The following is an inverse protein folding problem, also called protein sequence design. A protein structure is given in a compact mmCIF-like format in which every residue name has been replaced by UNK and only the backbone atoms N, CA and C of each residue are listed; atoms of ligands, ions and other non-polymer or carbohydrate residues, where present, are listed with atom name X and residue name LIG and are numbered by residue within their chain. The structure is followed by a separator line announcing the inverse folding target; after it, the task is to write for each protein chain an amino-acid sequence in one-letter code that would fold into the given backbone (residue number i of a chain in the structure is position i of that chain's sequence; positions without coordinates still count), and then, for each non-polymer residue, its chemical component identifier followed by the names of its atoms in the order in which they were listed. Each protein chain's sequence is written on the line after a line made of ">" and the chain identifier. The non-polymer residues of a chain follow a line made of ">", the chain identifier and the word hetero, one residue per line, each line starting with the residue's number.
data_IF_490862995455
#
_entry.id   IF_490862995455
#
_cell.length_a   1.000
_cell.length_b   1.000
_cell.length_c   1.000
_cell.angle_alpha   90.00
_cell.angle_beta   90.00
_cell.angle_gamma   90.00
#
_symmetry.space_group_name_H-M   'P 1'
#
loop_
_entity.id
_entity.type
_entity.pdbx_description
1 polymer ?
#
# COMPACT_ATOMS: atom_id res chain seq x y z
N UNK A 1 -20.53 -5.70 -7.35
CA UNK A 1 -19.57 -6.75 -7.65
C UNK A 1 -19.30 -7.44 -8.76
N UNK A 2 -20.51 -7.70 -9.73
CA UNK A 2 -20.80 -8.61 -10.85
C UNK A 2 -20.75 -7.23 -11.93
N UNK A 3 -20.43 -5.66 -11.69
CA UNK A 3 -20.72 -4.72 -12.07
C UNK A 3 -19.66 -4.56 -13.63
N UNK A 4 -20.42 -5.05 -15.15
CA UNK A 4 -19.50 -4.73 -15.95
C UNK A 4 -19.87 -3.78 -17.20
N UNK A 5 -19.77 -2.64 -16.42
CA UNK A 5 -20.31 -1.47 -17.42
C UNK A 5 -19.22 -0.32 -17.21
N UNK A 6 -19.38 0.99 -18.30
CA UNK A 6 -18.81 2.17 -18.31
C UNK A 6 -19.03 2.83 -17.10
N UNK A 7 -20.44 3.25 -16.55
CA UNK A 7 -20.62 3.72 -15.51
C UNK A 7 -20.73 3.08 -14.51
N UNK A 8 -20.16 3.07 -13.11
CA UNK A 8 -19.80 2.77 -12.16
C UNK A 8 -20.27 3.76 -11.28
N UNK A 9 -20.86 2.69 -10.63
CA UNK A 9 -22.22 3.55 -9.45
C UNK A 9 -22.24 2.77 -8.05
N UNK A 10 -21.56 3.10 -6.93
CA UNK A 10 -22.41 2.81 -5.43
C UNK A 10 -23.21 3.78 -5.01
N UNK A 11 -23.69 3.20 -4.21
CA UNK A 11 -25.19 3.77 -3.74
C UNK A 11 -25.54 3.69 -2.67
N UNK A 12 -25.90 3.37 -1.52
CA UNK A 12 -26.62 2.82 -0.33
C UNK A 12 -25.82 3.22 1.03
N UNK A 13 -25.97 2.48 2.26
CA UNK A 13 -25.63 3.23 3.53
C UNK A 13 -24.78 1.52 3.79
N UNK A 14 -23.10 1.95 4.05
CA UNK A 14 -22.61 1.29 3.85
C UNK A 14 -21.40 1.52 4.82
N UNK A 15 -20.68 2.53 5.61
CA UNK A 15 -19.76 2.95 6.58
C UNK A 15 -20.54 2.78 7.69
N UNK A 16 -19.91 2.30 9.26
CA UNK A 16 -20.11 2.86 10.36
C UNK A 16 -19.42 3.79 10.98
N UNK A 17 -18.56 4.54 10.85
CA UNK A 17 -17.90 5.47 11.61
C UNK A 17 -18.76 6.63 12.01
N UNK A 18 -19.62 6.83 11.51
CA UNK A 18 -20.55 8.19 12.05
C UNK A 18 -21.32 7.44 13.41
N UNK A 19 -21.71 6.43 13.51
CA UNK A 19 -22.24 6.00 14.39
C UNK A 19 -20.66 5.20 15.52
N UNK A 20 -20.53 6.52 16.49
CA UNK A 20 -19.26 6.83 17.49
C UNK A 20 -19.87 5.71 18.79
N UNK A 21 -20.84 5.25 18.67
CA UNK A 21 -21.53 4.29 20.10
C UNK A 21 -21.20 3.04 19.97
N UNK A 22 -21.98 2.39 18.86
CA UNK A 22 -21.43 0.78 18.57
C UNK A 22 -20.72 0.57 17.24
N UNK A 23 -20.89 1.57 16.39
CA UNK A 23 -20.32 1.25 14.68
C UNK A 23 -21.12 0.36 13.78
N UNK A 24 -22.84 -0.11 14.46
CA UNK A 24 -23.48 -1.01 13.86
C UNK A 24 -24.12 -0.03 12.79
N UNK A 25 -24.50 1.00 13.04
CA UNK A 25 -25.60 2.17 11.99
C UNK A 25 -24.54 2.47 10.80
N UNK A 26 -25.35 2.05 9.71
CA UNK A 26 -24.49 2.02 8.06
C UNK A 26 -25.24 3.94 7.87
N UNK A 27 -24.07 4.20 7.25
CA UNK A 27 -24.39 5.80 6.57
C UNK A 27 -24.69 5.82 5.65
N UNK A 28 -25.34 6.51 4.23
CA UNK A 28 -25.97 6.44 2.87
C UNK A 28 -24.84 7.53 2.22
N UNK A 29 -24.22 6.39 1.60
CA UNK A 29 -23.00 7.13 0.74
C UNK A 29 -23.42 7.33 -0.99
N UNK A 30 -23.34 7.65 -1.74
CA UNK A 30 -22.99 7.70 -3.09
C UNK A 30 -21.59 8.00 -3.97
N UNK A 31 -21.21 7.29 -4.68
CA UNK A 31 -20.16 7.57 -6.07
C UNK A 31 -20.74 7.04 -6.92
N UNK A 32 -20.13 8.11 -7.96
CA UNK A 32 -20.59 8.14 -9.18
C UNK A 32 -19.51 8.30 -9.86
N UNK A 33 -18.98 7.25 -10.75
CA UNK A 33 -17.98 7.59 -11.98
C UNK A 33 -17.67 6.70 -13.59
N UNK A 34 -16.70 7.22 -14.05
CA UNK A 34 -16.35 6.30 -15.16
C UNK A 34 -15.41 5.62 -15.24
N UNK A 35 -15.75 4.11 -15.39
CA UNK A 35 -14.54 3.50 -15.20
C UNK A 35 -13.18 3.75 -16.51
N UNK A 36 -11.72 3.98 -15.99
CA UNK A 36 -11.23 3.68 -16.59
C UNK A 36 -10.22 2.40 -17.26
N UNK A 37 -10.75 2.29 -18.79
CA UNK A 37 -10.28 0.88 -19.19
C UNK A 37 -9.13 1.16 -19.16
N UNK A 38 -7.31 1.90 -19.10
CA UNK A 38 -6.77 1.32 -19.06
C UNK A 38 -6.01 1.14 -17.91
N UNK A 39 -6.47 1.98 -16.80
CA UNK A 39 -6.21 1.09 -15.85
C UNK A 39 -6.50 0.27 -14.70
N UNK A 40 -7.53 -0.34 -15.52
CA UNK A 40 -8.59 -1.08 -15.71
C UNK A 40 -7.74 -2.31 -15.97
N UNK A 41 -7.27 -2.23 -17.02
CA UNK A 41 -6.18 -3.10 -17.82
C UNK A 41 -5.03 -3.73 -16.81
N UNK A 42 -4.61 -2.69 -16.65
CA UNK A 42 -3.43 -2.57 -15.81
C UNK A 42 -3.50 -3.89 -14.38
N UNK A 43 -4.76 -3.62 -13.85
CA UNK A 43 -5.42 -4.60 -12.75
C UNK A 43 -5.61 -6.02 -13.23
N UNK A 44 -5.50 -6.27 -14.34
CA UNK A 44 -6.11 -7.46 -15.28
C UNK A 44 -4.91 -8.15 -15.11
N UNK A 45 -3.50 -6.79 -15.73
CA UNK A 45 -2.09 -7.78 -15.96
C UNK A 45 -1.86 -8.58 -14.59
N UNK A 46 -1.93 -7.85 -13.30
CA UNK A 46 -1.57 -8.00 -12.07
C UNK A 46 -2.47 -9.57 -11.46
N UNK A 47 -3.97 -9.31 -11.48
CA UNK A 47 -4.75 -10.60 -11.70
C UNK A 47 -4.28 -11.63 -12.49
N UNK A 48 -3.92 -11.73 -13.52
CA UNK A 48 -3.26 -12.59 -14.45
C UNK A 48 -2.59 -13.28 -14.01
N UNK A 49 -1.44 -12.85 -13.19
CA UNK A 49 -0.30 -12.68 -12.56
C UNK A 49 -0.05 -13.17 -11.71
N UNK A 50 -0.91 -13.10 -10.38
CA UNK A 50 -0.67 -13.36 -9.01
C UNK A 50 0.13 -14.68 -8.64
N UNK A 51 -0.67 -15.96 -9.30
CA UNK A 51 0.00 -16.87 -9.33
C UNK A 51 1.13 -17.06 -9.52
N UNK A 52 1.71 -16.21 -10.28
CA UNK A 52 3.24 -16.18 -10.82
C UNK A 52 3.95 -15.54 -10.39
N UNK A 53 3.53 -14.38 -9.42
CA UNK A 53 4.17 -13.86 -8.24
C UNK A 53 4.24 -14.84 -6.78
N UNK A 54 3.49 -14.91 -6.32
CA UNK A 54 3.34 -15.97 -5.36
C UNK A 54 4.57 -17.25 -5.66
N UNK A 55 4.48 -17.87 -6.30
CA UNK A 55 5.49 -18.83 -7.11
C UNK A 55 7.06 -18.81 -6.79
N UNK A 56 7.09 -17.09 -7.43
CA UNK A 56 8.15 -16.54 -6.94
C UNK A 56 8.52 -15.43 -5.95
N UNK A 57 7.91 -15.40 -5.16
CA UNK A 57 7.75 -14.79 -3.71
C UNK A 57 9.26 -14.58 -3.22
N UNK A 58 10.14 -13.97 -2.36
CA UNK A 58 11.17 -14.41 -2.03
C UNK A 58 11.17 -14.83 -0.39
N UNK A 59 10.47 -16.11 -0.59
CA UNK A 59 10.08 -16.84 0.30
C UNK A 59 10.66 -18.66 0.11
N UNK A 60 10.55 -19.08 1.28
CA UNK A 60 11.07 -20.39 1.42
C UNK A 60 9.78 -20.89 0.57
N UNK A 61 9.99 -22.13 -0.21
CA UNK A 61 8.89 -22.91 -0.71
C UNK A 61 7.63 -23.66 -0.57
N UNK A 62 8.13 -23.94 1.21
CA UNK A 62 7.20 -24.62 1.86
C UNK A 62 6.02 -24.06 2.27
N UNK A 63 6.21 -22.39 2.42
CA UNK A 63 5.57 -21.29 3.05
C UNK A 63 4.28 -20.64 1.82
N UNK A 64 4.86 -21.07 0.81
CA UNK A 64 3.91 -20.45 -0.70
C UNK A 64 2.62 -20.92 -0.46
N UNK A 65 1.92 -19.99 -0.59
CA UNK A 65 0.43 -20.57 -0.85
C UNK A 65 -0.08 -21.10 -1.92
N UNK A 66 -0.88 -22.27 -2.28
CA UNK A 66 -1.76 -23.20 -3.58
C UNK A 66 -2.16 -22.30 -4.19
N UNK A 67 -3.29 -21.56 -3.41
CA UNK A 67 -4.51 -20.84 -4.13
C UNK A 67 -4.24 -18.93 -3.88
N UNK A 68 -4.20 -18.56 -4.53
CA UNK A 68 -4.24 -16.88 -4.56
C UNK A 68 -5.49 -16.21 -5.44
N UNK A 69 -6.05 -15.01 -4.66
CA UNK A 69 -6.45 -14.54 -5.02
C UNK A 69 -7.06 -12.94 -5.01
N UNK A 70 -6.73 -11.98 -5.83
CA UNK A 70 -7.13 -10.57 -5.58
C UNK A 70 -8.73 -10.22 -5.36
N UNK A 71 -8.98 -9.18 -4.52
CA UNK A 71 -10.15 -8.74 -4.81
C UNK A 71 -10.75 -8.08 -5.95
N UNK A 72 -11.84 -8.45 -6.93
CA UNK A 72 -12.20 -7.45 -7.96
C UNK A 72 -11.90 -5.55 -7.87
N UNK A 73 -10.65 -5.06 -7.93
CA UNK A 73 -10.63 -4.13 -8.23
C UNK A 73 -10.95 -3.23 -9.38
N UNK A 74 -11.87 -2.44 -9.29
CA UNK A 74 -12.31 -1.62 -10.49
C UNK A 74 -11.77 -0.08 -10.27
N UNK A 75 -10.88 0.31 -11.29
CA UNK A 75 -10.84 2.09 -11.29
C UNK A 75 -11.68 2.74 -11.94
N UNK A 76 -11.95 4.02 -11.19
CA UNK A 76 -12.78 4.82 -11.74
C UNK A 76 -12.38 6.24 -11.95
N UNK A 77 -13.16 7.24 -13.20
CA UNK A 77 -12.60 8.77 -12.46
C UNK A 77 -13.86 9.28 -11.68
N UNK A 78 -13.90 9.85 -10.38
CA UNK A 78 -15.00 9.95 -9.79
C UNK A 78 -15.52 11.15 -10.89
N UNK A 79 -17.22 11.53 -10.95
CA UNK A 79 -18.04 12.57 -11.48
C UNK A 79 -18.62 13.20 -10.33
N UNK A 80 -19.28 12.35 -9.69
CA UNK A 80 -19.77 12.81 -8.69
C UNK A 80 -20.02 12.12 -7.14
N UNK A 81 -19.62 12.38 -6.25
CA UNK A 81 -20.40 12.08 -4.75
C UNK A 81 -21.20 12.70 -3.68
N UNK A 82 -21.91 12.39 -2.80
CA UNK A 82 -22.51 12.42 -1.56
C UNK A 82 -23.06 11.71 -0.39
N UNK A 83 -23.43 12.54 0.55
CA UNK A 83 -23.53 11.28 1.63
C UNK A 83 -22.50 11.32 2.18
N UNK A 84 -22.06 10.28 3.32
CA UNK A 84 -20.50 10.25 3.84
C UNK A 84 -19.24 10.01 2.98
N UNK A 85 -19.30 11.37 2.40
CA UNK A 85 -17.95 11.80 2.23
C UNK A 85 -17.53 12.85 2.76
N UNK A 86 -18.00 13.07 3.93
CA UNK A 86 -17.31 14.62 4.58
C UNK A 86 -15.80 14.31 5.01
N UNK A 87 -14.44 15.37 4.98
CA UNK A 87 -13.32 15.63 5.22
C UNK A 87 -12.73 15.00 4.54
N UNK A 88 -11.33 14.35 4.34
CA UNK A 88 -10.55 13.83 3.73
C UNK A 88 -11.04 13.11 2.29
N UNK A 89 -10.56 13.55 1.47
CA UNK A 89 -11.70 12.60 0.44
C UNK A 89 -11.30 11.50 0.14
N UNK A 90 -12.18 10.16 0.03
CA UNK A 90 -12.05 8.66 -0.03
C UNK A 90 -10.95 8.76 -1.60
N UNK A 91 -9.92 7.68 -1.55
CA UNK A 91 -9.35 7.70 -2.47
C UNK A 91 -9.66 5.95 -3.27
N UNK A 92 -9.91 4.99 -2.51
CA UNK A 92 -10.10 3.98 -2.99
C UNK A 92 -11.51 3.99 -1.77
N UNK A 93 -12.59 2.33 -1.76
CA UNK A 93 -13.35 2.29 -0.93
C UNK A 93 -13.09 0.46 -1.73
N UNK A 94 -13.51 -0.04 -0.22
CA UNK A 94 -13.81 -1.33 -0.39
C UNK A 94 -15.42 -2.14 -0.13
N UNK A 95 -15.92 -2.63 -0.54
CA UNK A 95 -17.61 -3.14 -0.52
C UNK A 95 -17.77 -4.23 -0.99
N UNK A 96 -19.00 -4.74 -0.23
CA UNK A 96 -19.74 -4.47 1.07
C UNK A 96 -19.08 -4.68 2.48
N UNK A 97 -19.72 -4.50 3.05
CA UNK A 97 -19.14 -4.64 4.37
C UNK A 97 -19.93 -5.59 5.75
N UNK A 98 -21.25 -6.10 4.80
CA UNK A 98 -21.72 -6.92 5.35
C UNK A 98 -21.07 -8.56 5.46
N UNK A 99 -20.59 -9.01 6.47
CA UNK A 99 -19.71 -10.29 6.94
C UNK A 99 -20.73 -11.85 5.77
N UNK A 100 -21.82 -11.61 6.01
CA UNK A 100 -22.75 -12.59 5.36
C UNK A 100 -22.00 -12.45 3.99
N UNK A 101 -22.32 -10.83 2.89
CA UNK A 101 -22.13 -10.70 1.62
C UNK A 101 -20.70 -11.25 1.58
N UNK A 102 -19.81 -10.62 2.26
CA UNK A 102 -18.04 -11.08 2.08
C UNK A 102 -17.90 -12.43 1.95
N UNK A 103 -17.96 -13.39 3.48
CA UNK A 103 -18.47 -14.71 3.12
C UNK A 103 -18.94 -15.14 1.33
N UNK A 104 -20.50 -15.09 1.30
CA UNK A 104 -20.72 -15.95 0.01
C UNK A 104 -20.38 -15.29 -0.98
N UNK A 105 -20.14 -13.90 -1.47
CA UNK A 105 -19.54 -13.28 -2.74
C UNK A 105 -18.33 -12.46 -3.40
N UNK A 106 -17.65 -12.73 -1.81
CA UNK A 106 -16.01 -11.97 -1.51
C UNK A 106 -17.03 -10.06 -1.20
N UNK A 107 -15.33 -9.40 -1.76
CA UNK A 107 -16.06 -7.80 -1.59
C UNK A 107 -15.28 -7.19 -3.50
N UNK A 108 -15.01 -6.11 -2.96
CA UNK A 108 -14.93 -5.13 -4.68
C UNK A 108 -14.16 -3.98 -4.05
N UNK A 109 -13.17 -3.63 -4.55
CA UNK A 109 -12.73 -2.56 -4.59
C UNK A 109 -12.77 -1.61 -5.40
N UNK A 110 -12.84 -0.44 -5.48
CA UNK A 110 -13.13 0.42 -6.70
C UNK A 110 -11.96 1.52 -6.05
N UNK A 111 -11.09 1.95 -7.08
CA UNK A 111 -10.06 3.29 -6.89
C UNK A 111 -10.30 4.18 -7.59
N UNK A 112 -10.44 5.14 -7.06
CA UNK A 112 -10.59 6.66 -7.47
C UNK A 112 -9.51 7.61 -8.12
N UNK A 113 -9.35 7.18 -9.58
CA UNK A 113 -8.09 7.57 -10.36
C UNK A 113 -7.94 9.46 -9.98
N UNK A 114 -9.16 9.94 -10.85
CA UNK A 114 -8.65 11.65 -10.56
C UNK A 114 -9.09 12.26 -9.94
N UNK A 115 -9.32 11.88 -8.26
CA UNK A 115 -9.18 12.17 -6.68
C UNK A 115 -7.39 11.56 -6.27
N UNK A 116 -6.73 10.64 -6.72
CA UNK A 116 -5.74 10.66 -6.41
C UNK A 116 -4.59 11.25 -7.10
N UNK A 117 -5.10 11.40 -8.37
CA UNK A 117 -4.41 12.45 -9.24
C UNK A 117 -4.18 13.62 -8.84
N UNK A 118 -5.35 14.41 -7.88
CA UNK A 118 -5.37 15.57 -7.04
C UNK A 118 -4.50 15.62 -5.85
N UNK A 119 -4.51 14.53 -5.06
CA UNK A 119 -3.83 14.26 -3.92
C UNK A 119 -2.47 14.33 -4.22
N UNK A 120 -1.84 13.49 -5.66
CA UNK A 120 -0.81 13.38 -6.03
C UNK A 120 -0.28 14.21 -6.39
N UNK A 121 -1.00 15.13 -7.04
CA UNK A 121 -0.13 16.64 -7.33
C UNK A 121 -0.12 17.90 -6.24
N UNK A 122 -1.13 18.07 -5.34
CA UNK A 122 -1.51 18.78 -4.50
C UNK A 122 -0.68 18.70 -2.85
N UNK A 123 -0.49 17.50 -2.64
CA UNK A 123 0.25 16.61 -1.12
C UNK A 123 1.17 15.96 -1.55
N UNK A 124 1.25 14.96 -2.38
CA UNK A 124 2.77 14.30 -2.76
C UNK A 124 3.51 15.22 -3.52
N UNK A 125 3.12 15.95 -4.63
CA UNK A 125 4.40 16.36 -5.39
C UNK A 125 4.80 17.54 -4.36
N UNK A 126 3.92 18.44 -3.34
CA UNK A 126 5.04 19.34 -2.48
C UNK A 126 5.34 18.59 -1.64
N UNK A 127 5.64 17.37 -1.05
CA UNK A 127 6.37 16.34 0.04
C UNK A 127 7.61 16.00 -1.23
N UNK A 128 7.47 15.90 -2.35
CA UNK A 128 8.47 15.45 -2.63
C UNK A 128 9.70 16.53 -3.00
N UNK A 129 9.30 17.91 -3.62
CA UNK A 129 9.70 19.07 -3.71
C UNK A 129 10.77 19.23 -2.45
N UNK A 130 10.00 18.73 -1.36
CA UNK A 130 10.82 19.39 -0.61
C UNK A 130 11.38 18.33 0.37
N UNK A 131 11.18 16.89 0.22
CA UNK A 131 12.04 15.47 0.77
C UNK A 131 12.97 14.99 0.10
N UNK A 132 12.97 14.68 -1.47
CA UNK A 132 13.48 13.98 -2.44
C UNK A 132 14.29 14.94 -2.75
N UNK A 133 15.62 14.64 -3.15
CA UNK A 133 17.12 15.30 -3.67
C UNK A 133 16.35 15.80 -4.99
N UNK A 134 16.81 16.95 -5.13
CA UNK A 134 16.61 17.50 -6.47
C UNK A 134 16.95 16.90 -8.11
N UNK A 135 17.99 15.97 -7.89
CA UNK A 135 18.86 14.98 -9.31
C UNK A 135 17.63 13.90 -9.64
N UNK A 136 16.83 13.20 -8.25
CA UNK A 136 15.45 12.33 -8.55
C UNK A 136 14.55 13.15 -8.53
N UNK A 137 13.90 14.56 -8.05
CA UNK A 137 12.52 15.08 -8.11
C UNK A 137 11.88 14.67 -9.76
N UNK A 138 12.49 14.69 -10.48
CA UNK A 138 12.00 13.96 -12.10
C UNK A 138 11.52 12.52 -11.94
N UNK A 139 11.66 12.11 -11.36
CA UNK A 139 11.79 9.95 -11.10
C UNK A 139 9.77 10.35 -10.34
N UNK A 140 9.60 11.68 -9.48
CA UNK A 140 8.27 11.43 -8.88
C UNK A 140 6.93 11.40 -10.17
N UNK A 141 6.66 10.91 -9.90
CA UNK A 141 5.51 10.76 -11.53
C UNK A 141 4.06 10.16 -10.70
N UNK A 142 2.78 10.40 -10.80
CA UNK A 142 1.73 9.91 -11.01
C UNK A 142 1.57 8.48 -11.28
N UNK A 143 2.10 7.73 -12.57
CA UNK A 143 1.56 6.91 -12.99
C UNK A 143 2.51 5.59 -12.17
N UNK A 144 3.09 6.22 -11.86
CA UNK A 144 4.55 5.40 -11.01
C UNK A 144 4.10 5.04 -9.20
N UNK A 145 3.72 6.23 -8.73
CA UNK A 145 2.77 6.48 -7.51
C UNK A 145 1.13 5.18 -7.75
N UNK A 146 0.80 5.56 -8.47
CA UNK A 146 -0.87 4.97 -8.60
C UNK A 146 -0.90 3.35 -8.98
N UNK A 147 0.57 2.52 -10.24
CA UNK A 147 0.85 1.59 -10.59
C UNK A 147 1.40 0.85 -9.02
N UNK A 148 1.86 1.39 -7.97
CA UNK A 148 2.52 1.15 -6.58
C UNK A 148 1.36 1.13 -5.76
N UNK A 149 0.12 1.64 -5.73
CA UNK A 149 -0.65 1.70 -5.26
C UNK A 149 -1.59 0.48 -5.56
N UNK A 150 -2.09 0.05 -7.24
CA UNK A 150 -2.76 -0.62 -7.33
C UNK A 150 -1.65 -1.94 -6.70
N UNK A 151 -0.78 -2.06 -7.18
CA UNK A 151 -0.22 -3.09 -7.28
C UNK A 151 0.24 -3.71 -5.21
N UNK A 152 0.24 -2.56 -4.98
CA UNK A 152 -0.13 -2.87 -3.14
C UNK A 152 -1.56 -3.35 -2.28
N UNK A 153 -2.65 -3.27 -3.29
CA UNK A 153 -3.83 -3.73 -3.33
C UNK A 153 -3.86 -5.62 -3.85
N UNK A 154 -3.34 -5.74 -5.22
CA UNK A 154 -3.25 -6.82 -5.59
C UNK A 154 -1.87 -8.00 -4.29
N UNK A 155 -1.49 -7.05 -3.73
CA UNK A 155 0.06 -7.68 -2.94
C UNK A 155 -0.16 -8.38 -1.51
N UNK A 156 -1.73 -7.50 -1.16
CA UNK A 156 -2.60 -8.31 -0.25
C UNK A 156 -2.89 -9.45 -0.46
N UNK A 157 -3.14 -10.00 -1.74
CA UNK A 157 -4.26 -11.28 -2.24
C UNK A 157 -2.56 -12.26 -2.41
N UNK A 158 -2.04 -12.05 -2.04
CA UNK A 158 -0.39 -13.25 -2.27
C UNK A 158 0.57 -12.81 -0.65
N UNK A 159 1.09 -14.12 -0.44
CA UNK A 159 1.55 -14.29 0.77
C UNK A 159 0.86 -15.25 1.65
N UNK A 160 1.58 -15.41 2.79
CA UNK A 160 1.29 -16.32 3.63
C UNK A 160 -0.49 -16.04 4.37
N UNK A 161 -1.53 -16.59 4.64
CA UNK A 161 -2.67 -16.06 5.22
C UNK A 161 -3.11 -17.22 5.97
N UNK A 162 -3.58 -18.32 5.42
CA UNK A 162 -3.64 -19.65 6.45
C UNK A 162 -2.27 -20.17 6.34
N UNK A 163 -2.13 -20.84 7.96
CA UNK A 163 -0.56 -20.81 7.78
C UNK A 163 -0.65 -22.35 8.59
N UNK A 164 0.09 -23.35 8.74
CA UNK A 164 0.64 -24.00 9.38
C UNK A 164 1.72 -23.93 11.01
N UNK A 165 1.30 -23.86 11.85
CA UNK A 165 2.22 -23.32 12.95
C UNK A 165 2.84 -24.43 13.06
N UNK A 166 4.05 -23.99 13.73
CA UNK A 166 5.20 -25.22 14.10
C UNK A 166 5.30 -26.70 15.03
N UNK A 167 3.43 -26.38 15.27
CA UNK A 167 3.21 -27.45 15.69
C UNK A 167 2.20 -28.47 15.12
N UNK A 168 1.85 -27.70 13.84
CA UNK A 168 1.31 -28.89 13.44
C UNK A 168 -0.14 -27.82 12.70
N UNK A 169 -0.73 -27.28 13.87
CA UNK A 169 -1.93 -26.83 13.86
C UNK A 169 -2.63 -25.41 12.76
N UNK A 170 -3.56 -25.52 11.86
CA UNK A 170 -3.91 -24.54 10.93
C UNK A 170 -4.22 -23.54 12.19
N UNK A 171 -4.02 -22.10 11.64
CA UNK A 171 -4.44 -20.63 11.91
C UNK A 171 -4.22 -19.63 10.72
N UNK A 172 -4.23 -18.51 11.24
CA UNK A 172 -4.10 -17.46 10.11
C UNK A 172 -3.32 -16.87 10.94
N UNK A 173 -2.84 -15.86 9.56
CA UNK A 173 -1.46 -14.52 10.13
C UNK A 173 -2.04 -13.99 11.02
N UNK A 174 -3.26 -13.61 10.91
CA UNK A 174 -4.16 -12.31 12.05
C UNK A 174 -4.40 -12.88 13.19
N UNK A 175 -4.82 -14.02 13.41
CA UNK A 175 -5.06 -14.56 14.78
C UNK A 175 -3.70 -15.01 15.42
N UNK A 176 -2.66 -15.18 14.75
CA UNK A 176 -1.04 -15.12 15.34
C UNK A 176 -0.82 -13.76 15.63
N UNK A 177 -0.44 -12.97 14.89
CA UNK A 177 0.12 -11.61 14.75
C UNK A 177 -0.64 -10.63 15.70
N UNK A 178 -2.48 -10.51 16.06
CA UNK A 178 -2.86 -10.17 16.95
C UNK A 178 -2.59 -8.38 16.60
N UNK A 179 -2.55 -7.47 17.75
CA UNK A 179 -2.57 -6.14 17.45
C UNK A 179 -1.21 -5.77 16.19
N UNK A 180 -0.53 -6.77 16.25
CA UNK A 180 0.71 -6.38 15.30
C UNK A 180 0.19 -6.62 13.37
N UNK A 181 -0.73 -7.38 13.76
CA UNK A 181 -1.07 -7.61 12.33
C UNK A 181 -1.11 -6.72 11.25
N UNK A 182 -2.02 -5.68 11.10
CA UNK A 182 -2.25 -4.35 10.49
C UNK A 182 -1.26 -3.62 10.28
N UNK A 183 -0.25 -3.06 10.44
CA UNK A 183 1.05 -2.47 10.62
C UNK A 183 1.83 -3.44 9.73
N UNK A 184 2.11 -4.25 9.87
CA UNK A 184 3.15 -5.76 9.30
C UNK A 184 2.28 -6.08 7.97
N UNK A 185 0.77 -6.40 8.15
CA UNK A 185 0.25 -6.99 6.68
C UNK A 185 0.11 -5.46 5.69
N UNK A 186 0.40 -4.16 6.40
CA UNK A 186 0.36 -3.40 5.39
C UNK A 186 2.23 -2.51 5.09
N UNK A 187 2.74 -3.19 5.55
CA UNK A 187 3.85 -3.05 5.26
C UNK A 187 4.63 -4.08 4.31
N UNK A 188 3.92 -5.03 4.26
CA UNK A 188 3.82 -6.20 3.34
C UNK A 188 3.46 -5.86 1.63
N UNK A 189 2.28 -5.71 2.05
CA UNK A 189 1.40 -5.00 0.50
C UNK A 189 2.58 -3.96 -0.10
N UNK A 190 2.97 -3.28 0.32
CA UNK A 190 3.74 -2.10 0.52
C UNK A 190 4.92 -2.52 -0.45
N UNK A 191 5.68 -3.92 0.52
CA UNK A 191 7.66 -3.69 0.03
C UNK A 191 7.48 -5.17 -0.88
N UNK A 192 6.37 -5.83 -0.70
CA UNK A 192 5.91 -7.26 -1.61
C UNK A 192 5.37 -6.23 -3.28
N UNK A 193 4.50 -4.74 -2.58
CA UNK A 193 3.83 -4.38 -4.69
C UNK A 193 5.41 -4.05 -4.90
N UNK A 194 6.47 -3.45 -4.24
CA UNK A 194 7.65 -3.14 -4.94
C UNK A 194 8.78 -4.23 -5.72
N UNK A 195 8.44 -5.50 -5.12
CA UNK A 195 9.37 -6.18 -5.38
C UNK A 195 8.83 -6.77 -6.52
N UNK A 196 7.52 -7.17 -6.57
CA UNK A 196 6.24 -7.49 -7.65
C UNK A 196 6.13 -6.75 -9.08
N UNK A 197 6.26 -5.55 -8.66
CA UNK A 197 6.53 -4.79 -9.89
C UNK A 197 7.77 -4.57 -10.51
N UNK A 198 8.85 -4.66 -10.20
CA UNK A 198 10.32 -5.15 -10.42
C UNK A 198 10.52 -6.48 -11.23
N UNK A 199 9.51 -7.51 -9.91
CA UNK A 199 9.50 -8.51 -10.83
C UNK A 199 8.74 -8.79 -12.52
N UNK A 200 7.84 -7.86 -12.28
CA UNK A 200 7.29 -8.05 -13.66
C UNK A 200 7.46 -7.28 -14.67
N UNK A 201 8.41 -6.13 -14.33
CA UNK A 201 9.29 -5.22 -15.59
C UNK A 201 10.54 -6.27 -16.27
N UNK A 202 11.22 -6.90 -14.85
CA UNK A 202 11.63 -8.21 -16.16
C UNK A 202 11.49 -9.13 -16.58
N UNK A 203 10.22 -9.38 -16.31
CA UNK A 203 9.65 -10.56 -17.41
C UNK A 203 8.52 -9.75 -18.30
N UNK A 204 9.51 -8.44 -18.40
CA UNK A 204 8.71 -7.72 -19.80
C UNK A 204 7.68 -7.60 -19.83
N UNK A 205 6.58 -7.24 -19.01
CA UNK A 205 5.58 -7.50 -18.68
C UNK A 205 5.08 -5.50 -18.50
N UNK A 206 5.75 -4.81 -17.93
CA UNK A 206 5.75 -3.37 -17.60
C UNK A 206 6.94 -3.12 -18.16
N UNK A 207 6.89 -1.46 -18.53
CA UNK A 207 7.87 -0.78 -19.01
C UNK A 207 8.96 -0.51 -17.93
N UNK A 208 10.30 -1.37 -18.90
CA UNK A 208 11.85 -0.77 -18.06
C UNK A 208 12.27 0.72 -17.54
N UNK A 209 11.37 1.64 -18.11
CA UNK A 209 11.67 2.83 -17.58
C UNK A 209 10.76 3.53 -16.11
N UNK A 210 10.14 2.93 -16.23
CA UNK A 210 9.25 2.78 -14.52
C UNK A 210 9.98 2.68 -13.57
N UNK A 211 11.24 1.66 -13.23
CA UNK A 211 11.63 0.83 -12.24
C UNK A 211 11.98 2.09 -11.67
N UNK A 212 12.83 3.01 -11.41
CA UNK A 212 13.49 3.89 -10.86
C UNK A 212 12.59 5.17 -10.49
N UNK A 213 11.44 5.55 -11.53
CA UNK A 213 10.08 6.38 -10.66
C UNK A 213 9.36 5.56 -9.78
N UNK A 214 9.47 4.15 -9.79
CA UNK A 214 8.47 3.47 -8.66
C UNK A 214 9.18 3.86 -7.26
N UNK A 215 10.45 3.63 -7.18
CA UNK A 215 10.83 3.56 -5.93
C UNK A 215 11.43 5.04 -5.31
N UNK A 216 11.82 5.84 -6.40
CA UNK A 216 11.76 7.58 -5.91
C UNK A 216 10.37 7.83 -5.72
N UNK A 217 9.10 7.72 -6.45
CA UNK A 217 7.77 7.77 -6.08
C UNK A 217 7.06 7.13 -4.80
N UNK A 218 7.52 6.03 -4.44
CA UNK A 218 7.38 5.40 -2.78
C UNK A 218 8.29 5.75 -1.70
N UNK A 219 9.32 6.66 -2.13
CA UNK A 219 10.04 7.08 -1.08
C UNK A 219 9.66 8.40 -1.01
N UNK A 220 8.79 9.15 -1.82
CA UNK A 220 8.45 10.73 -1.60
C UNK A 220 6.36 9.99 -0.44
N UNK A 221 6.20 8.61 -1.07
CA UNK A 221 5.11 8.22 -0.27
C UNK A 221 5.18 8.17 1.11
N UNK A 222 6.53 7.34 1.26
CA UNK A 222 6.81 7.13 2.82
C UNK A 222 6.35 8.12 3.29
N UNK A 223 7.34 9.26 3.01
CA UNK A 223 6.54 10.83 3.93
C UNK A 223 5.64 11.33 3.85
N UNK A 224 4.55 10.89 2.85
CA UNK A 224 2.84 11.50 2.88
C UNK A 224 2.34 10.53 3.78
N UNK A 225 2.44 9.26 4.25
CA UNK A 225 1.86 8.06 4.53
C UNK A 225 2.59 8.43 6.38
N UNK A 226 3.39 8.80 6.58
CA UNK A 226 3.76 9.02 8.14
C UNK A 226 3.43 9.82 9.22
N UNK A 227 3.31 10.84 8.22
CA UNK A 227 2.34 11.95 8.71
C UNK A 227 0.79 11.66 9.14
N UNK A 228 0.26 10.56 8.69
CA UNK A 228 -1.06 10.01 9.60
C UNK A 228 -0.57 9.66 10.59
N UNK A 229 0.61 9.47 11.20
CA UNK A 229 1.01 8.99 12.71
C UNK A 229 1.37 7.78 12.56
N UNK A 230 2.08 7.00 13.93
CA UNK A 230 2.68 6.16 14.46
C UNK A 230 1.62 5.22 14.92
N UNK A 231 0.47 5.38 15.26
CA UNK A 231 -0.79 4.93 15.86
C UNK A 231 -1.47 4.22 14.71
N UNK A 232 -1.68 4.53 13.36
CA UNK A 232 -1.98 4.10 12.16
C UNK A 232 -1.11 2.97 12.00
N UNK A 233 -1.91 1.79 11.08
CA UNK A 233 -1.22 1.00 10.56
C UNK A 233 -0.19 1.23 9.65
N UNK A 234 -0.76 1.89 8.29
CA UNK A 234 0.01 2.37 7.01
C UNK A 234 1.37 3.22 7.72
N UNK A 235 0.69 4.18 8.68
CA UNK A 235 2.24 4.72 9.12
C UNK A 235 2.67 3.88 9.71
N UNK A 236 2.65 3.29 10.87
CA UNK A 236 3.65 3.02 11.44
C UNK A 236 4.43 1.70 10.33
N UNK A 237 3.70 1.31 9.54
CA UNK A 237 4.44 0.33 8.44
C UNK A 237 5.38 1.15 7.36
N UNK A 238 4.79 2.40 6.90
CA UNK A 238 5.98 2.95 6.05
C UNK A 238 7.17 3.37 6.96
N UNK A 239 6.93 3.71 8.33
CA UNK A 239 8.06 4.03 9.10
C UNK A 239 9.28 2.85 8.77
N UNK A 240 8.47 1.69 9.10
CA UNK A 240 9.26 0.21 8.95
C UNK A 240 9.74 0.21 7.50
N UNK A 241 9.47 0.51 6.79
CA UNK A 241 9.79 0.21 5.50
C UNK A 241 10.68 1.46 5.01
N UNK A 242 10.69 2.71 5.30
CA UNK A 242 11.98 3.66 5.39
C UNK A 242 12.90 3.01 6.38
N UNK A 243 13.11 2.80 7.27
CA UNK A 243 13.93 2.57 7.88
C UNK A 243 14.91 1.42 7.81
N UNK A 244 14.09 0.60 6.98
CA UNK A 244 14.72 -0.41 6.93
C UNK A 244 15.73 -0.35 5.55
N UNK A 245 14.96 0.37 5.12
CA UNK A 245 15.91 0.87 3.20
C UNK A 245 17.16 1.91 3.58
N UNK A 246 16.59 2.57 4.90
CA UNK A 246 17.69 3.53 4.95
C UNK A 246 18.61 3.44 5.89
N UNK A 247 18.82 1.95 6.72
CA UNK A 247 20.05 1.17 7.72
C UNK A 247 20.59 0.33 6.26
N UNK A 248 20.03 -0.19 5.71
CA UNK A 248 20.47 -1.10 4.09
C UNK A 248 20.95 -0.31 3.36
N UNK A 249 20.72 1.32 3.43
CA UNK A 249 21.70 2.44 2.59
C UNK A 249 21.36 2.39 1.10
N UNK A 250 19.91 1.66 1.08
CA UNK A 250 19.06 1.90 -0.27
C UNK A 250 18.39 3.64 -0.16
N UNK A 251 17.86 3.90 1.15
CA UNK A 251 18.37 5.78 1.15
C UNK A 251 18.41 6.03 1.88
N UNK A 252 19.49 7.45 1.11
CA UNK A 252 20.75 7.99 1.85
C UNK A 252 20.30 9.51 1.83
N UNK A 253 20.01 10.13 3.15
CA UNK A 253 20.33 11.34 3.43
C UNK A 253 21.08 11.92 2.69
N UNK A 254 21.00 13.67 2.14
CA UNK A 254 22.24 13.92 1.66
C UNK A 254 22.43 15.02 2.50
N UNK A 255 23.53 16.26 2.51
CA UNK A 255 23.77 17.25 3.18
C UNK A 255 23.01 18.54 3.34
N UNK A 256 21.97 18.62 2.58
CA UNK A 256 20.85 19.69 2.59
C UNK A 256 19.66 19.15 3.20
N UNK A 257 19.23 17.99 3.88
CA UNK A 257 18.37 17.30 4.21
C UNK A 257 17.43 16.32 3.67
N UNK A 258 17.64 16.68 2.34
CA UNK A 258 16.96 15.86 1.40
C UNK A 258 17.32 14.48 1.37
N UNK A 259 16.28 13.22 0.94
CA UNK A 259 17.06 11.83 0.32
C UNK A 259 16.45 11.55 -0.75
N UNK A 260 17.67 10.66 -1.62
CA UNK A 260 17.52 9.64 -2.43
C UNK A 260 17.59 8.32 -2.73
N UNK A 261 16.98 7.72 -3.27
CA UNK A 261 17.05 6.18 -3.69
C UNK A 261 18.77 5.63 -4.09
N UNK A 262 19.30 5.05 -3.15
CA UNK A 262 20.51 4.30 -4.10
C UNK A 262 20.33 2.98 -4.79
N UNK A 263 19.80 3.32 -6.06
CA UNK A 263 19.22 2.49 -7.40
C UNK A 263 20.42 0.93 -7.18
N UNK A 264 21.59 1.41 -6.42
CA UNK A 264 22.43 -0.20 -6.88
C UNK A 264 22.03 -0.96 -5.49
N UNK A 265 21.65 -0.42 -4.14
CA UNK A 265 20.93 -1.21 -3.29
C UNK A 265 19.60 -1.44 -3.14
N UNK A 266 18.85 -0.48 -3.63
CA UNK A 266 17.39 -0.65 -3.24
C UNK A 266 16.62 -2.43 -3.49
N UNK A 267 17.15 -2.66 -4.72
CA UNK A 267 16.42 -3.40 -4.92
C UNK A 267 16.75 -5.03 -4.03
N UNK A 268 18.16 -5.30 -3.75
CA UNK A 268 18.32 -6.05 -2.33
C UNK A 268 17.56 -5.55 -1.75
N UNK A 269 17.45 -4.13 -0.67
CA UNK A 269 16.77 -4.11 0.70
C UNK A 269 15.26 -4.54 0.35
N UNK A 270 14.77 -4.35 -0.80
CA UNK A 270 13.06 -4.40 -1.10
C UNK A 270 13.12 -5.99 -0.79
N UNK A 271 14.00 -6.51 -1.60
CA UNK A 271 14.18 -7.95 -1.31
C UNK A 271 14.28 -8.90 -0.30
N UNK A 272 15.25 -8.41 0.61
CA UNK A 272 15.17 -8.84 2.03
C UNK A 272 14.28 -8.36 3.53
N UNK A 273 13.47 -7.57 2.71
CA UNK A 273 12.29 -6.70 3.59
C UNK A 273 11.06 -7.75 3.75
N UNK A 274 11.12 -8.00 2.20
CA UNK A 274 10.01 -8.84 1.96
C UNK A 274 9.77 -10.04 2.19
N UNK A 275 11.06 -10.80 2.75
CA UNK A 275 11.38 -12.06 2.71
C UNK A 275 11.43 -12.20 4.44
N UNK A 276 11.94 -10.53 5.13
CA UNK A 276 11.68 -11.22 6.60
C UNK A 276 10.13 -10.93 6.91
N UNK A 277 9.37 -10.10 6.34
CA UNK A 277 8.07 -10.13 6.47
C UNK A 277 7.41 -11.17 6.37
N UNK A 278 7.61 -11.67 5.36
CA UNK A 278 6.56 -12.86 4.57
C UNK A 278 6.51 -13.94 5.73
N UNK A 279 7.61 -13.79 5.60
CA UNK A 279 8.46 -15.19 7.08
C UNK A 279 7.96 -15.27 8.22
N UNK A 280 8.14 -13.98 8.98
CA UNK A 280 7.28 -13.74 10.09
C UNK A 280 5.92 -14.44 10.03
N UNK A 281 5.43 -13.73 9.03
CA UNK A 281 4.06 -13.92 8.81
C UNK A 281 3.63 -15.87 8.74
N UNK A 282 4.29 -15.81 7.80
CA UNK A 282 4.69 -17.80 7.63
C UNK A 282 4.83 -18.75 8.44
N UNK A 283 5.25 -18.23 9.83
CA UNK A 283 5.32 -18.75 10.68
C UNK A 283 4.23 -18.25 12.15
N UNK A 284 3.92 -17.32 12.31
CA UNK A 284 2.55 -16.58 12.97
C UNK A 284 3.97 -16.26 14.06
N UNK A 285 4.74 -15.80 14.09
CA UNK A 285 6.09 -15.41 14.82
C UNK A 285 5.79 -13.76 15.47
N UNK A 286 4.83 -13.99 16.76
CA UNK A 286 4.62 -12.58 17.02
C UNK A 286 5.45 -11.79 17.57
N UNK A 287 6.84 -12.79 18.45
CA UNK A 287 7.58 -12.26 18.66
C UNK A 287 8.70 -11.14 18.11
N UNK A 288 8.93 -11.62 16.76
CA UNK A 288 9.53 -11.31 15.67
C UNK A 288 9.20 -10.15 14.95
N UNK A 289 7.55 -10.15 14.13
CA UNK A 289 6.83 -9.33 14.79
C UNK A 289 6.91 -7.91 15.57
N UNK A 290 6.70 -8.22 16.14
CA UNK A 290 7.03 -7.18 17.42
C UNK A 290 8.81 -6.55 17.65
N UNK A 291 9.53 -7.41 17.76
CA UNK A 291 10.78 -6.67 17.59
C UNK A 291 10.94 -6.10 16.37
N UNK A 292 10.77 -6.43 14.84
CA UNK A 292 10.59 -5.42 14.14
C UNK A 292 10.04 -4.31 13.81
N UNK A 293 8.51 -4.14 14.46
CA UNK A 293 8.25 -3.15 14.71
C UNK A 293 8.72 -2.28 15.49
N UNK A 294 8.84 -2.84 17.01
CA UNK A 294 9.81 -1.99 17.81
C UNK A 294 10.94 -1.02 17.35
N UNK A 295 11.55 -1.71 16.60
CA UNK A 295 12.88 -1.91 15.88
C UNK A 295 13.12 -0.45 14.58
N UNK A 296 11.99 -0.81 13.79
CA UNK A 296 11.69 -0.12 12.75
C UNK A 296 10.28 1.15 12.51
N UNK A 297 9.74 0.64 13.02
CA UNK A 297 8.11 0.83 13.17
C UNK A 297 8.08 2.46 13.78
N UNK A 298 9.37 3.12 14.14
CA UNK A 298 9.47 4.07 14.65
C UNK A 298 10.15 5.34 14.00
N UNK A 299 9.63 6.46 15.18
CA UNK A 299 10.41 7.91 15.05
C UNK A 299 11.47 8.23 14.60
N UNK A 300 12.29 7.35 13.46
CA UNK A 300 13.61 7.72 13.78
C UNK A 300 14.53 9.11 13.57
N UNK A 301 15.88 9.71 14.10
CA UNK A 301 16.10 11.06 13.48
C UNK A 301 16.09 11.60 12.25
N UNK A 302 16.07 10.42 10.95
CA UNK A 302 15.86 11.02 9.78
C UNK A 302 14.70 11.59 9.07
N UNK A 303 13.09 10.12 9.93
CA UNK A 303 12.36 10.74 9.85
C UNK A 303 11.77 11.90 10.26
N UNK A 304 12.10 12.40 11.62
CA UNK A 304 11.65 13.45 12.41
C UNK A 304 12.06 14.57 11.29
N UNK A 305 13.65 14.53 10.76
CA UNK A 305 14.01 15.63 10.41
C UNK A 305 12.95 16.09 9.25
N UNK A 306 12.90 14.90 8.64
CA UNK A 306 11.74 15.36 6.92
C UNK A 306 10.70 15.62 7.58
N UNK A 307 10.06 15.13 8.47
CA UNK A 307 8.52 15.36 8.83
C UNK A 307 8.33 17.02 9.50
N UNK A 308 9.65 17.51 10.19
CA UNK A 308 9.78 18.96 10.40
C UNK A 308 9.93 20.01 9.69
N UNK A 309 10.60 19.19 8.58
CA UNK A 309 10.64 20.52 7.55
C UNK A 309 9.54 20.53 6.21
N UNK A 310 8.36 19.49 6.40
CA UNK A 310 7.50 19.67 5.99
C UNK A 310 6.23 20.35 6.82
N UNK A 311 6.25 20.17 8.16
CA UNK A 311 5.32 21.67 9.21
C UNK A 311 5.90 22.68 9.05
N UNK A 312 7.60 23.35 8.86
CA UNK A 312 7.43 24.22 8.72
C UNK A 312 7.21 24.72 7.03
N UNK A 313 6.93 23.88 5.97
CA UNK A 313 6.63 24.21 4.79
C UNK A 313 4.95 24.90 4.84
N UNK A 314 4.53 23.90 5.64
CA UNK A 314 3.21 23.74 5.51
C UNK A 314 2.64 25.26 6.20
N UNK A 315 3.31 25.57 7.60
CA UNK A 315 2.61 26.91 8.34
C UNK A 315 3.43 28.09 7.02
N UNK A 316 4.37 28.26 5.99
CA UNK A 316 4.74 29.18 5.42
C UNK A 316 3.69 29.30 4.33
N UNK A 317 2.74 28.52 4.02
CA UNK A 317 1.66 28.53 3.16
C UNK A 317 0.11 29.33 3.50
N UNK A 318 0.45 29.19 4.69
CA UNK A 318 -0.65 29.23 5.33
C UNK A 318 -0.85 30.64 6.04
#
# INVERSE_FOLDING_TARGET
>A
MELDSKLDVTIGPYETYEDALFSYKATFEAFVGIRDDKATAQLKLFGDNLQVLEQNLPLDSCYKSKDVSAAPIRVINLVFNAGDVKGPQTVAFNLPNDEHIVKDRGTSMVMLKNVSEAKFKHILQPIADACISREQQKLVDFESFFTHTICHECCHGIGPHTITLPNGHTSTVRKELQELHSSLEEAKADIVGLWALKFLITQGLLPNNLVKSIYVSFLAGCFRSVRFGLEEAHGKGQALQFNWLFEKGAVIQQGDETFLVDFLKVEGAVESLSREILTIQARGDKAAARRLLEKYGTMTPPLRAALQKLEMIQQLLT
#
